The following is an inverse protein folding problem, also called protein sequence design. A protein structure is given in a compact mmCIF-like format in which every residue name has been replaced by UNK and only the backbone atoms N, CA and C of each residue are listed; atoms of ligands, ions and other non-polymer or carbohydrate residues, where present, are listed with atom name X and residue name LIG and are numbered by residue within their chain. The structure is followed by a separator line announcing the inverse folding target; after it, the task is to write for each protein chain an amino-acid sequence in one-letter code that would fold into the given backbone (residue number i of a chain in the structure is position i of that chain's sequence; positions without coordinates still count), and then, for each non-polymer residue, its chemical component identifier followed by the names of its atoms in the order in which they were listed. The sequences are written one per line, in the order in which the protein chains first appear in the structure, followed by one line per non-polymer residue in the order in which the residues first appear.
data_IF_796900970044
#
_entry.id   IF_796900970044
#
_cell.length_a   1.000
_cell.length_b   1.000
_cell.length_c   1.000
_cell.angle_alpha   90.00
_cell.angle_beta   90.00
_cell.angle_gamma   90.00
#
_symmetry.space_group_name_H-M   'P 1'
#
loop_
_entity.id
_entity.type
_entity.pdbx_description
1 polymer ?
#
# COMPACT_ATOMS: atom_id res chain seq x y z
N UNK A 1 20.31 -7.96 -34.36
CA UNK A 1 19.92 -6.77 -34.29
C UNK A 1 19.52 -6.38 -32.98
N UNK A 2 20.15 -5.28 -32.47
CA UNK A 2 19.86 -4.76 -31.36
C UNK A 2 19.35 -3.38 -30.98
N UNK A 3 18.21 -3.52 -30.29
CA UNK A 3 17.16 -2.53 -30.31
C UNK A 3 17.33 -1.90 -29.03
N UNK A 4 17.04 -0.70 -28.31
CA UNK A 4 16.81 -0.39 -27.25
C UNK A 4 15.77 0.54 -27.13
N UNK A 5 14.81 0.32 -26.46
CA UNK A 5 13.53 0.87 -26.19
C UNK A 5 13.57 1.51 -24.70
N UNK A 6 13.04 2.96 -24.80
CA UNK A 6 12.80 4.32 -23.60
C UNK A 6 11.21 4.15 -23.33
N UNK A 7 11.06 4.66 -22.29
CA UNK A 7 10.11 4.83 -21.77
C UNK A 7 9.86 6.31 -21.16
N UNK A 8 8.61 7.35 -21.18
CA UNK A 8 8.96 8.23 -20.71
C UNK A 8 9.26 8.14 -19.26
N UNK A 9 9.79 9.14 -18.03
CA UNK A 9 9.82 9.34 -16.79
C UNK A 9 8.16 9.23 -15.92
N UNK A 10 7.09 10.26 -16.88
CA UNK A 10 5.79 9.80 -16.41
C UNK A 10 5.13 8.92 -17.32
N UNK A 11 5.45 7.68 -17.52
CA UNK A 11 4.64 6.66 -17.89
C UNK A 11 3.50 5.68 -17.03
N UNK A 12 2.37 5.57 -17.35
CA UNK A 12 1.89 4.84 -16.56
C UNK A 12 2.53 3.82 -15.87
N UNK A 13 2.65 3.54 -14.65
CA UNK A 13 2.90 2.16 -14.10
C UNK A 13 1.94 0.95 -14.26
N UNK A 14 2.23 -0.09 -14.69
CA UNK A 14 1.48 -1.09 -14.28
C UNK A 14 1.82 -2.35 -15.41
N UNK A 15 0.93 -3.55 -15.83
CA UNK A 15 1.50 -4.24 -16.98
C UNK A 15 0.94 -3.95 -18.28
N UNK A 16 2.19 -3.77 -19.15
CA UNK A 16 2.19 -4.04 -20.76
C UNK A 16 2.47 -4.75 -21.71
N UNK A 17 1.73 -4.59 -22.87
CA UNK A 17 1.69 -5.79 -23.97
C UNK A 17 2.43 -5.20 -25.35
N UNK A 18 3.68 -5.74 -25.44
CA UNK A 18 4.58 -4.82 -26.28
C UNK A 18 4.34 -5.95 -27.75
N UNK A 19 3.65 -5.04 -28.93
CA UNK A 19 3.59 -5.35 -29.98
C UNK A 19 4.62 -4.96 -31.16
N UNK A 20 4.81 -5.99 -31.95
CA UNK A 20 5.50 -4.90 -33.51
C UNK A 20 4.64 -5.15 -34.31
N UNK A 21 4.69 -4.39 -35.15
CA UNK A 21 4.19 -4.12 -36.67
C UNK A 21 5.16 -3.82 -38.06
N UNK A 22 4.75 -4.89 -38.91
CA UNK A 22 5.72 -4.83 -39.51
C UNK A 22 4.75 -4.80 -40.83
N UNK A 23 5.48 -3.52 -41.74
CA UNK A 23 5.18 -3.26 -42.89
C UNK A 23 5.83 -3.53 -43.87
N UNK A 24 5.71 -4.41 -44.71
CA UNK A 24 6.18 -4.83 -45.98
C UNK A 24 5.64 -4.75 -47.54
N UNK A 25 5.93 -3.94 -47.81
CA UNK A 25 5.00 -3.15 -49.29
C UNK A 25 3.70 -2.55 -48.96
N UNK A 26 2.31 -3.46 -49.35
CA UNK A 26 1.33 -3.23 -49.19
C UNK A 26 0.54 -4.04 -48.07
N UNK A 27 1.66 -5.17 -47.18
CA UNK A 27 1.15 -6.00 -46.12
C UNK A 27 1.27 -5.14 -44.66
N UNK A 28 0.37 -5.18 -43.79
CA UNK A 28 0.80 -5.27 -42.89
C UNK A 28 0.74 -6.19 -41.72
N UNK A 29 1.66 -6.75 -40.94
CA UNK A 29 1.46 -7.67 -39.96
C UNK A 29 1.90 -7.12 -38.47
N UNK A 30 1.22 -7.86 -37.77
CA UNK A 30 1.35 -7.49 -36.44
C UNK A 30 1.42 -8.80 -35.42
N UNK A 31 2.22 -8.64 -34.60
CA UNK A 31 3.20 -9.83 -33.55
C UNK A 31 2.93 -9.39 -32.13
N UNK A 32 2.21 -9.87 -31.46
CA UNK A 32 2.66 -9.93 -29.97
C UNK A 32 4.60 -10.31 -29.16
N UNK A 33 5.18 -9.55 -28.86
CA UNK A 33 6.79 -9.68 -28.62
C UNK A 33 6.82 -10.45 -26.88
N UNK A 34 5.44 -9.96 -26.13
CA UNK A 34 5.43 -9.91 -24.81
C UNK A 34 4.94 -9.23 -23.57
N UNK A 35 4.69 -9.28 -22.56
CA UNK A 35 4.47 -8.73 -21.74
C UNK A 35 5.61 -8.09 -20.88
N UNK A 36 5.23 -6.87 -19.79
CA UNK A 36 6.17 -6.76 -19.19
C UNK A 36 5.80 -5.49 -18.29
N UNK A 37 6.29 -5.86 -17.07
CA UNK A 37 5.63 -4.96 -15.78
C UNK A 37 6.78 -3.44 -16.11
N UNK A 38 6.12 -1.80 -16.30
CA UNK A 38 6.52 -1.02 -15.75
C UNK A 38 6.25 -0.25 -14.37
N UNK A 39 7.29 0.02 -13.59
CA UNK A 39 7.24 0.94 -11.97
C UNK A 39 7.64 2.18 -12.07
N UNK A 40 7.57 2.64 -11.22
CA UNK A 40 8.14 3.76 -10.62
C UNK A 40 9.46 3.90 -10.47
N UNK A 41 10.37 4.86 -10.98
CA UNK A 41 11.71 4.78 -11.21
C UNK A 41 12.58 5.76 -9.94
N UNK A 42 12.68 5.19 -9.21
CA UNK A 42 13.18 6.34 -7.50
C UNK A 42 15.12 6.64 -8.03
N UNK A 43 15.54 5.71 -9.51
CA UNK A 43 17.00 5.83 -9.47
C UNK A 43 16.94 7.20 -10.81
N UNK A 44 15.38 7.21 -11.62
CA UNK A 44 15.55 8.59 -12.82
C UNK A 44 15.10 9.79 -12.38
N UNK A 45 16.08 10.77 -12.06
CA UNK A 45 15.73 12.13 -11.80
C UNK A 45 15.08 13.18 -12.08
N UNK A 46 14.26 12.41 -13.37
CA UNK A 46 12.87 13.19 -14.02
C UNK A 46 12.01 12.52 -13.81
N UNK A 47 12.25 11.86 -12.68
CA UNK A 47 10.36 10.65 -12.09
C UNK A 47 10.72 11.50 -10.52
N UNK A 48 8.84 11.54 -10.68
CA UNK A 48 8.40 12.13 -9.49
C UNK A 48 8.84 11.27 -8.35
N UNK A 49 9.08 9.96 -7.83
CA UNK A 49 9.69 9.41 -6.84
C UNK A 49 11.08 8.72 -6.95
N UNK A 50 11.66 10.22 -7.54
CA UNK A 50 13.61 10.01 -7.67
C UNK A 50 13.94 10.79 -6.34
N UNK A 51 14.72 9.43 -5.41
CA UNK A 51 15.53 9.82 -4.34
C UNK A 51 16.94 9.40 -4.61
N UNK A 52 17.78 11.08 -4.14
CA UNK A 52 18.91 10.99 -4.84
C UNK A 52 20.39 10.12 -3.68
N UNK A 53 19.87 9.92 -3.05
CA UNK A 53 20.59 9.31 -1.92
C UNK A 53 20.98 8.15 -2.26
N UNK A 54 21.50 6.76 -2.25
CA UNK A 54 21.63 5.64 -2.70
C UNK A 54 20.73 5.01 -1.66
N UNK A 55 21.86 4.98 0.16
CA UNK A 55 21.85 4.61 1.15
C UNK A 55 19.33 4.34 1.16
N UNK A 56 19.14 5.91 1.25
CA UNK A 56 17.59 6.10 1.40
C UNK A 56 16.92 4.92 0.10
N UNK A 57 17.06 5.06 -1.12
CA UNK A 57 16.68 3.96 -2.35
C UNK A 57 17.06 2.67 -1.28
N UNK A 58 17.88 2.10 -0.77
CA UNK A 58 18.36 0.79 -0.37
C UNK A 58 17.16 0.48 0.68
N UNK A 59 17.02 1.51 1.99
CA UNK A 59 15.98 1.39 3.01
C UNK A 59 14.73 1.75 2.41
N UNK A 60 14.31 2.80 1.67
CA UNK A 60 12.90 2.76 1.69
C UNK A 60 12.62 1.95 0.17
N UNK A 61 13.01 1.33 -0.28
CA UNK A 61 12.51 0.53 -2.03
C UNK A 61 13.19 -0.80 -1.62
N UNK A 62 14.23 -1.50 -1.75
CA UNK A 62 14.52 -2.51 -1.74
C UNK A 62 14.98 -3.36 -0.63
N UNK A 63 14.83 -2.57 0.54
CA UNK A 63 14.92 -3.43 2.08
C UNK A 63 13.71 -3.92 2.27
N UNK A 64 13.37 -5.17 2.48
CA UNK A 64 11.60 -6.25 2.58
C UNK A 64 11.66 -6.33 3.68
N UNK A 65 12.79 -6.36 4.93
CA UNK A 65 12.46 -6.28 5.82
C UNK A 65 12.36 -4.79 7.20
N UNK A 66 11.54 -4.66 8.08
CA UNK A 66 11.75 -3.46 8.91
C UNK A 66 11.27 -3.47 10.34
N UNK A 67 11.40 -2.62 10.97
CA UNK A 67 10.85 -2.22 12.27
C UNK A 67 9.54 -1.18 12.61
N UNK A 68 8.60 -1.55 13.09
CA UNK A 68 7.75 -0.86 13.34
C UNK A 68 7.80 -0.58 14.33
N UNK A 69 7.84 0.42 15.17
CA UNK A 69 8.01 0.89 16.45
C UNK A 69 6.26 1.16 17.30
N UNK A 70 5.97 0.92 18.26
CA UNK A 70 5.15 0.56 18.80
C UNK A 70 5.08 0.20 20.57
N UNK A 71 3.87 0.04 21.13
CA UNK A 71 4.14 0.47 23.21
C UNK A 71 3.64 2.08 23.31
N UNK A 72 4.02 1.95 24.33
CA UNK A 72 4.07 3.44 25.25
C UNK A 72 5.38 4.26 24.53
N UNK A 73 4.94 5.60 24.92
CA UNK A 73 5.89 6.59 24.68
C UNK A 73 7.30 6.47 25.40
N UNK A 74 6.72 5.92 26.70
CA UNK A 74 7.97 5.88 27.55
C UNK A 74 8.63 4.60 27.75
N UNK A 75 8.05 3.59 27.44
CA UNK A 75 8.54 2.06 27.17
C UNK A 75 7.80 1.57 25.84
N UNK A 76 8.85 2.29 24.24
CA UNK A 76 9.14 2.35 22.73
C UNK A 76 9.52 0.93 22.89
N UNK A 77 8.87 -0.07 22.10
CA UNK A 77 8.95 -1.13 21.67
C UNK A 77 9.38 -1.35 19.44
N UNK A 78 9.84 -2.38 19.49
CA UNK A 78 10.42 -2.65 18.32
C UNK A 78 9.61 -3.91 17.69
N UNK A 79 8.84 -3.66 17.38
CA UNK A 79 8.37 -5.02 16.34
C UNK A 79 8.57 -5.68 15.09
N UNK A 80 9.47 -6.03 14.35
CA UNK A 80 9.70 -6.39 13.60
C UNK A 80 9.07 -7.29 12.87
N UNK A 81 8.61 -6.77 10.83
CA UNK A 81 7.59 -6.59 10.09
C UNK A 81 8.43 -7.12 8.57
N UNK A 82 7.94 -8.31 8.43
CA UNK A 82 8.51 -9.04 7.00
C UNK A 82 7.57 -8.19 6.07
N UNK A 83 8.45 -7.04 5.46
CA UNK A 83 6.96 -6.62 3.91
C UNK A 83 7.86 -7.55 2.93
N UNK A 84 8.41 -7.91 2.77
CA UNK A 84 8.58 -8.72 1.19
C UNK A 84 8.18 -8.84 0.50
N UNK A 85 8.45 -7.72 -0.21
CA UNK A 85 7.64 -6.79 -1.44
C UNK A 85 8.72 -7.99 -2.75
N UNK A 86 9.75 -8.49 -2.31
CA UNK A 86 10.11 -9.27 -3.48
C UNK A 86 9.39 -10.64 -3.68
N UNK A 87 8.86 -11.68 -2.54
CA UNK A 87 8.20 -12.64 -2.61
C UNK A 87 7.60 -12.87 -3.67
N UNK A 88 7.39 -14.41 -4.20
CA UNK A 88 6.31 -14.68 -5.35
C UNK A 88 5.16 -14.49 -5.17
N UNK A 89 4.39 -13.77 -6.07
CA UNK A 89 3.20 -13.32 -6.71
C UNK A 89 2.80 -11.55 -5.84
N UNK A 90 3.31 -11.37 -4.90
CA UNK A 90 3.43 -9.77 -4.30
C UNK A 90 3.34 -9.02 -4.92
N UNK A 91 4.54 -8.52 -5.91
CA UNK A 91 4.24 -7.42 -6.65
C UNK A 91 2.47 -7.72 -7.84
N UNK A 92 2.74 -8.89 -8.23
CA UNK A 92 1.31 -9.13 -8.67
C UNK A 92 0.03 -8.67 -8.12
N UNK A 93 -0.01 -9.20 -6.81
CA UNK A 93 -1.65 -8.91 -6.05
C UNK A 93 -1.16 -7.12 -5.48
N UNK A 94 0.10 -6.98 -5.61
CA UNK A 94 0.17 -5.17 -5.56
C UNK A 94 -0.32 -4.48 -6.69
N UNK A 95 -0.28 -5.10 -8.04
CA UNK A 95 -0.95 -4.15 -8.80
C UNK A 95 -2.30 -4.68 -9.20
N UNK A 96 -2.67 -5.69 -8.47
CA UNK A 96 -3.89 -6.36 -8.72
C UNK A 96 -5.23 -5.66 -7.35
N UNK A 97 -4.58 -4.99 -6.53
CA UNK A 97 -4.93 -3.90 -5.87
C UNK A 97 -5.44 -3.03 -6.40
N UNK A 98 -4.61 -2.27 -7.63
CA UNK A 98 -4.85 -0.85 -8.13
C UNK A 98 -6.87 -1.42 -9.07
N UNK A 99 -6.13 -2.44 -9.53
CA UNK A 99 -7.43 -3.17 -10.32
C UNK A 99 -8.84 -3.60 -10.09
N UNK A 100 -8.98 -3.33 -8.34
CA UNK A 100 -9.68 -3.52 -7.24
C UNK A 100 -10.04 -2.35 -6.76
N UNK A 101 -10.03 -1.03 -6.86
CA UNK A 101 -10.02 0.23 -6.41
C UNK A 101 -11.68 0.30 -6.97
N UNK A 102 -12.02 1.79 -5.97
CA UNK A 102 -13.49 2.04 -6.37
C UNK A 102 -13.20 2.99 -7.45
N UNK A 103 -11.95 3.27 -7.67
CA UNK A 103 -11.62 4.22 -8.59
C UNK A 103 -11.93 3.72 -9.61
N UNK A 104 -10.90 2.40 -10.13
CA UNK A 104 -10.88 1.32 -11.32
C UNK A 104 -12.39 0.64 -11.68
N UNK A 105 -12.81 0.57 -10.72
CA UNK A 105 -14.64 -0.02 -10.99
C UNK A 105 -15.20 0.81 -11.47
N UNK A 106 -15.09 2.05 -11.15
CA UNK A 106 -16.25 3.27 -11.52
C UNK A 106 -15.83 3.83 -13.15
N UNK A 107 -14.52 3.98 -13.26
CA UNK A 107 -13.73 4.20 -14.88
C UNK A 107 -12.60 3.77 -15.00
N UNK A 108 -12.34 2.74 -15.36
CA UNK A 108 -11.05 1.33 -15.49
C UNK A 108 -9.77 2.63 -16.31
N UNK A 109 -10.20 3.22 -17.39
CA UNK A 109 -9.63 4.02 -18.37
C UNK A 109 -9.15 5.19 -17.74
N UNK A 110 -9.62 5.90 -17.09
CA UNK A 110 -9.34 6.95 -16.20
C UNK A 110 -8.34 6.98 -14.95
N UNK A 111 -8.87 5.85 -14.51
CA UNK A 111 -8.10 4.92 -13.42
C UNK A 111 -6.27 4.60 -13.66
N UNK A 112 -6.49 4.80 -14.47
CA UNK A 112 -5.22 3.57 -15.49
C UNK A 112 -4.85 4.56 -16.35
N UNK A 113 -5.54 5.66 -16.44
CA UNK A 113 -4.14 7.16 -17.17
C UNK A 113 -3.56 7.31 -16.05
N UNK A 114 -4.07 8.24 -14.39
CA UNK A 114 -3.77 8.73 -13.54
C UNK A 114 -2.70 7.68 -12.89
N UNK A 115 -2.45 6.34 -12.75
CA UNK A 115 -1.40 5.52 -12.28
C UNK A 115 0.58 5.97 -12.96
N UNK A 116 0.00 7.21 -13.25
CA UNK A 116 1.58 7.67 -13.60
C UNK A 116 1.91 8.67 -12.34
N UNK A 117 0.87 9.00 -11.65
CA UNK A 117 1.15 9.93 -10.77
C UNK A 117 1.44 9.30 -9.01
N UNK A 118 2.53 9.74 -8.37
CA UNK A 118 2.53 8.60 -7.47
C UNK A 118 1.40 8.88 -5.83
N UNK A 119 1.25 10.19 -6.25
CA UNK A 119 0.14 10.64 -5.36
C UNK A 119 -1.12 10.31 -5.82
N UNK A 120 -1.71 9.86 -6.35
CA UNK A 120 -2.76 9.27 -7.04
C UNK A 120 -2.51 7.83 -6.71
N UNK A 121 -1.72 7.33 -7.09
CA UNK A 121 -1.17 5.93 -6.66
C UNK A 121 -1.64 5.81 -5.06
N UNK A 122 -0.04 6.43 -4.38
CA UNK A 122 -0.74 6.50 -2.87
C UNK A 122 -2.03 6.50 -2.10
N UNK A 123 -2.86 7.25 -2.61
CA UNK A 123 -4.11 7.27 -2.02
C UNK A 123 -5.23 6.54 -2.63
N UNK A 124 -4.89 5.78 -3.67
CA UNK A 124 -5.77 4.48 -4.35
C UNK A 124 -5.32 3.53 -3.00
N UNK A 125 -3.99 2.83 -2.85
CA UNK A 125 -3.66 2.27 -2.41
C UNK A 125 -4.07 2.43 -0.21
N UNK A 126 -3.90 3.66 -0.44
CA UNK A 126 -4.61 3.83 1.07
C UNK A 126 -5.81 3.98 1.68
N UNK A 127 -6.79 4.07 0.58
CA UNK A 127 -7.95 3.47 0.69
C UNK A 127 -8.07 1.85 0.39
N UNK A 128 -7.73 1.37 -0.47
CA UNK A 128 -7.79 -0.15 -0.56
C UNK A 128 -6.76 -1.26 0.33
N UNK A 129 -5.87 -0.86 0.88
CA UNK A 129 -5.55 -1.47 2.42
C UNK A 129 -6.83 -1.54 3.58
N UNK A 130 -7.40 -0.81 3.76
CA UNK A 130 -8.66 -1.10 4.42
C UNK A 130 -9.77 -1.41 4.09
N UNK A 131 -10.74 -2.07 4.58
CA UNK A 131 -11.68 -2.48 3.96
C UNK A 131 -13.34 -1.87 4.12
N UNK A 132 -13.39 -1.22 5.00
CA UNK A 132 -14.29 -0.32 5.25
C UNK A 132 -14.91 0.45 4.67
N UNK A 133 -15.05 0.48 3.09
CA UNK A 133 -15.52 1.21 1.98
C UNK A 133 -15.32 0.31 0.84
N UNK A 134 -14.31 -0.38 0.84
CA UNK A 134 -13.58 -0.70 -0.61
C UNK A 134 -13.86 -2.48 -1.13
N UNK A 135 -14.15 -3.13 0.12
CA UNK A 135 -14.02 -4.16 0.63
C UNK A 135 -12.08 -4.31 0.16
N UNK A 136 -11.42 -3.61 0.29
CA UNK A 136 -10.12 -3.66 0.47
C UNK A 136 -9.45 -4.79 1.20
N UNK A 137 -8.03 -4.32 1.83
CA UNK A 137 -7.18 -5.95 1.50
C UNK A 137 -7.54 -6.03 3.21
N UNK A 138 -7.70 -5.50 4.34
CA UNK A 138 -7.41 -6.07 6.08
C UNK A 138 -8.93 -5.23 6.58
N UNK A 139 -9.34 -6.04 7.29
CA UNK A 139 -10.63 -5.77 8.18
C UNK A 139 -9.93 -5.14 9.71
N UNK A 140 -10.58 -4.17 9.55
CA UNK A 140 -10.26 -3.36 11.00
C UNK A 140 -10.65 -4.04 11.96
N UNK A 141 -9.97 -4.60 13.22
CA UNK A 141 -10.78 -4.98 14.79
C UNK A 141 -9.91 -4.44 15.98
N UNK A 142 -10.37 -3.73 16.72
CA UNK A 142 -10.20 -3.13 18.07
C UNK A 142 -10.65 -3.46 19.55
N UNK A 143 -11.59 -3.87 19.03
CA UNK A 143 -12.32 -4.66 20.72
C UNK A 143 -11.94 -5.67 21.48
N UNK A 144 -11.03 -6.32 21.00
CA UNK A 144 -10.21 -7.66 22.25
C UNK A 144 -11.13 -9.21 21.63
N UNK A 145 -11.91 -9.50 20.68
CA UNK A 145 -12.07 -10.44 20.40
C UNK A 145 -12.33 -10.62 18.73
N UNK A 146 -10.87 -11.67 18.93
CA UNK A 146 -11.02 -12.03 17.45
C UNK A 146 -11.32 -13.41 17.20
N UNK A 147 -11.92 -14.11 17.55
CA UNK A 147 -12.67 -15.45 17.54
C UNK A 147 -12.48 -16.01 15.90
N UNK A 148 -13.09 -15.26 14.93
CA UNK A 148 -13.45 -14.95 13.80
C UNK A 148 -12.25 -15.01 12.74
N UNK A 149 -11.19 -14.68 13.02
CA UNK A 149 -10.05 -14.21 12.42
C UNK A 149 -8.43 -14.40 13.18
N UNK A 150 -7.80 -13.58 12.72
CA UNK A 150 -6.74 -13.74 13.29
C UNK A 150 -6.33 -12.63 14.32
N UNK A 151 -5.42 -12.73 15.51
CA UNK A 151 -5.67 -11.45 16.30
C UNK A 151 -4.13 -10.49 15.64
N UNK A 152 -4.57 -9.36 15.50
CA UNK A 152 -3.61 -8.54 14.95
C UNK A 152 -2.45 -8.41 15.45
N UNK A 153 -2.15 -8.67 16.36
CA UNK A 153 -0.68 -8.78 17.45
C UNK A 153 -0.07 -10.10 16.59
N UNK A 154 -0.35 -10.91 16.21
CA UNK A 154 -0.06 -12.18 15.75
C UNK A 154 0.88 -12.20 14.64
N UNK A 155 0.43 -11.08 13.69
CA UNK A 155 0.67 -10.45 12.30
C UNK A 155 2.88 -10.33 12.62
N UNK A 156 3.35 -10.78 11.75
CA UNK A 156 4.91 -10.74 11.35
C UNK A 156 5.55 -9.95 9.96
N UNK A 157 4.67 -9.78 9.47
CA UNK A 157 4.46 -9.15 8.21
C UNK A 157 3.52 -9.21 7.13
N UNK A 158 3.55 -8.68 5.94
CA UNK A 158 2.63 -8.41 4.74
C UNK A 158 2.00 -9.35 3.88
N UNK A 159 3.14 -10.43 3.73
CA UNK A 159 3.16 -11.15 2.85
C UNK A 159 2.24 -12.25 2.60
N UNK A 160 2.13 -12.68 4.15
CA UNK A 160 0.40 -14.05 4.34
C UNK A 160 -0.86 -13.52 4.07
N UNK A 161 -0.88 -11.93 4.51
CA UNK A 161 -2.29 -10.86 4.37
C UNK A 161 -2.50 -11.01 2.89
N UNK A 162 -1.76 -10.12 2.36
CA UNK A 162 -1.47 -10.35 1.10
C UNK A 162 -2.21 -11.48 0.20
N UNK A 163 -1.38 -12.43 -0.30
CA UNK A 163 -1.67 -13.75 -0.08
C UNK A 163 -3.03 -14.21 0.16
N UNK A 164 -3.39 -14.21 1.32
CA UNK A 164 -5.11 -14.58 2.21
C UNK A 164 -5.88 -13.71 1.27
N UNK A 165 -5.48 -12.60 0.86
CA UNK A 165 -6.97 -11.61 0.22
C UNK A 165 -6.97 -12.08 -0.99
N UNK A 166 -6.13 -12.20 -1.65
CA UNK A 166 -5.92 -12.64 -2.89
C UNK A 166 -6.60 -14.26 -3.57
N UNK A 167 -6.18 -14.93 -2.66
CA UNK A 167 -6.40 -16.29 -2.74
C UNK A 167 -7.70 -16.09 -2.14
N UNK A 168 -8.31 -15.68 -1.18
CA UNK A 168 -10.13 -15.24 -0.89
C UNK A 168 -10.44 -14.70 -1.65
N UNK A 169 -10.04 -14.45 -2.98
CA UNK A 169 -10.71 -13.88 -3.88
C UNK A 169 -10.91 -12.35 -3.92
N UNK A 170 -10.32 -11.62 -3.03
CA UNK A 170 -10.57 -10.27 -2.57
C UNK A 170 -10.94 -10.19 -1.49
N UNK A 171 -11.31 -10.80 -0.55
CA UNK A 171 -12.71 -10.91 0.47
C UNK A 171 -11.41 -10.26 1.48
N UNK A 172 -12.04 -9.40 2.77
CA UNK A 172 -11.38 -9.06 3.62
C UNK A 172 -10.25 -9.74 4.78
N UNK A 173 -9.17 -9.30 4.69
CA UNK A 173 -8.39 -10.66 5.78
C UNK A 173 -8.95 -9.80 7.10
N UNK A 174 -9.07 -10.50 8.29
CA UNK A 174 -9.54 -10.39 9.67
C UNK A 174 -8.20 -10.84 10.55
N UNK A 175 -7.81 -9.92 11.39
CA UNK A 175 -8.04 -8.94 11.31
C UNK A 175 -6.66 -8.19 11.53
N UNK A 176 -7.25 -6.41 11.22
CA UNK A 176 -5.53 -5.68 10.87
C UNK A 176 -5.95 -4.71 12.43
N UNK A 177 -5.09 -3.69 12.78
CA UNK A 177 -5.08 -2.57 13.34
C UNK A 177 -3.95 -1.49 13.00
N UNK A 178 -3.64 -0.41 13.57
CA UNK A 178 -2.89 0.48 12.77
C UNK A 178 -1.86 -0.06 11.85
N UNK A 179 -0.35 -0.72 12.69
CA UNK A 179 0.07 -1.18 12.04
C UNK A 179 0.43 -2.01 10.76
N UNK A 180 -0.48 -3.29 10.75
CA UNK A 180 -0.96 -4.20 10.10
C UNK A 180 -1.43 -3.05 9.17
N UNK A 181 -2.45 -2.03 8.54
CA UNK A 181 -2.42 -1.63 7.56
C UNK A 181 -1.36 -0.49 7.22
N UNK A 182 -0.33 -0.07 8.02
CA UNK A 182 0.59 0.34 7.78
C UNK A 182 2.34 -0.21 7.02
N UNK A 183 2.11 -1.24 7.75
CA UNK A 183 3.03 -2.23 6.83
C UNK A 183 2.88 -2.86 5.45
N UNK A 184 0.93 -3.43 5.53
CA UNK A 184 0.90 -3.79 4.08
C UNK A 184 0.30 -2.74 3.18
N UNK A 185 0.60 -1.55 3.57
CA UNK A 185 0.60 -0.40 2.59
C UNK A 185 2.16 -0.11 2.43
N UNK A 186 3.24 0.18 3.16
CA UNK A 186 4.36 0.33 2.82
C UNK A 186 4.91 -0.88 1.66
N UNK A 187 4.76 -2.37 2.32
CA UNK A 187 5.06 -3.48 1.08
C UNK A 187 4.41 -3.25 -0.41
N UNK A 188 3.22 -2.43 -0.17
CA UNK A 188 2.83 -2.82 -1.65
C UNK A 188 3.01 -1.20 -2.23
N UNK A 189 3.01 -0.37 -1.74
CA UNK A 189 3.97 0.65 -2.29
C UNK A 189 5.59 0.63 -2.77
N UNK A 190 5.77 0.12 -1.73
CA UNK A 190 7.69 -0.55 -2.34
C UNK A 190 7.59 -1.18 -2.99
N UNK A 191 6.50 -1.79 -3.48
CA UNK A 191 6.56 -2.98 -4.44
C UNK A 191 6.48 -2.11 -6.04
N UNK A 192 5.14 -1.38 -5.89
CA UNK A 192 5.35 -0.08 -7.17
C UNK A 192 6.55 0.69 -7.30
N UNK A 193 7.46 0.10 -6.18
CA UNK A 193 8.70 1.56 -6.81
C UNK A 193 8.43 2.85 -6.24
N UNK A 194 7.56 3.07 -5.22
CA UNK A 194 7.44 4.28 -4.41
C UNK A 194 8.26 4.15 -3.03
N UNK A 195 8.93 5.19 -2.84
CA UNK A 195 10.37 4.99 -1.22
C UNK A 195 9.25 5.43 -0.36
N UNK A 196 9.02 4.33 0.66
CA UNK A 196 8.20 4.47 1.50
C UNK A 196 8.80 3.87 2.93
N UNK A 197 8.22 4.38 3.92
CA UNK A 197 8.59 4.23 5.53
C UNK A 197 7.28 4.33 6.23
N UNK A 198 7.48 3.24 7.19
CA UNK A 198 6.64 3.33 8.39
C UNK A 198 6.55 4.39 9.77
N UNK A 199 5.76 4.97 10.01
CA UNK A 199 5.97 6.03 11.01
C UNK A 199 5.06 5.71 12.18
N UNK A 200 5.52 5.54 13.15
CA UNK A 200 4.95 5.52 14.41
C UNK A 200 4.58 6.63 15.17
N UNK A 201 3.65 7.36 15.39
CA UNK A 201 3.40 8.33 16.92
C UNK A 201 2.70 8.33 17.79
N UNK A 202 3.41 8.12 18.76
CA UNK A 202 2.66 8.16 20.27
C UNK A 202 1.53 9.48 20.82
N UNK A 203 0.67 8.57 21.86
CA UNK A 203 0.05 9.79 21.91
C UNK A 203 -1.66 10.35 20.96
N UNK A 204 -1.42 9.37 20.12
CA UNK A 204 -2.07 10.02 18.60
C UNK A 204 -3.38 10.31 18.92
N UNK A 205 -4.00 11.81 18.83
CA UNK A 205 -5.11 12.19 18.73
C UNK A 205 -5.93 11.88 17.59
N UNK A 206 -6.88 11.15 17.80
CA UNK A 206 -8.01 11.31 16.66
C UNK A 206 -9.07 12.50 17.15
N UNK A 207 -9.16 12.91 16.28
CA UNK A 207 -10.14 14.38 16.54
C UNK A 207 -11.03 13.90 15.21
N UNK A 208 -12.58 13.96 15.66
CA UNK A 208 -13.32 13.54 15.03
C UNK A 208 -14.26 15.09 14.36
N UNK A 209 -14.07 16.50 15.27
CA UNK A 209 -14.87 17.52 15.37
C UNK A 209 -14.06 18.22 14.40
N UNK A 210 -12.84 18.23 14.09
CA UNK A 210 -11.87 19.11 13.24
C UNK A 210 -11.49 20.19 13.81
N UNK A 211 -11.93 20.58 15.34
CA UNK A 211 -11.38 21.80 15.57
C UNK A 211 -10.14 21.80 16.39
N UNK A 212 -8.95 20.90 16.20
CA UNK A 212 -7.70 20.76 17.13
C UNK A 212 -7.83 20.76 18.54
N UNK A 213 -8.71 19.87 19.56
CA UNK A 213 -8.99 19.86 20.23
C UNK A 213 -9.67 18.53 20.88
N UNK A 214 -9.67 17.99 21.83
CA UNK A 214 -10.04 16.27 21.71
C UNK A 214 -10.28 16.61 23.82
N UNK A 215 -11.35 16.16 23.57
CA UNK A 215 -11.93 15.82 25.17
C UNK A 215 -12.00 14.76 25.82
N UNK A 216 -12.38 14.55 26.93
CA UNK A 216 -11.89 13.84 27.54
C UNK A 216 -12.38 13.60 29.76
N UNK A 217 -13.79 13.00 29.18
CA UNK A 217 -14.94 13.04 30.67
C UNK A 217 -14.49 11.86 31.45
N UNK A 218 -14.19 12.57 32.61
CA UNK A 218 -13.74 11.60 33.48
C UNK A 218 -14.63 11.98 35.27
N UNK A 219 -15.56 11.11 35.61
CA UNK A 219 -16.50 11.21 36.30
C UNK A 219 -15.82 11.39 37.99
N UNK A 220 -16.57 12.04 38.84
CA UNK A 220 -15.69 12.12 40.34
C UNK A 220 -15.08 10.27 41.01
N UNK A 221 -15.58 9.33 40.21
CA UNK A 221 -14.82 8.10 40.95
C UNK A 221 -13.55 8.11 40.03
N UNK A 222 -13.87 8.57 39.44
CA UNK A 222 -12.29 8.49 38.25
C UNK A 222 -12.36 7.47 36.90
N UNK A 223 -13.80 7.30 36.88
CA UNK A 223 -14.23 6.26 35.00
C UNK A 223 -14.07 7.37 34.39
N UNK A 224 -13.38 6.84 33.13
CA UNK A 224 -13.58 7.78 32.00
C UNK A 224 -15.08 7.26 31.09
N UNK A 225 -15.47 8.00 30.78
CA UNK A 225 -17.14 8.38 30.07
C UNK A 225 -16.52 8.09 28.80
N UNK A 226 -17.49 7.79 27.94
CA UNK A 226 -17.04 7.69 26.15
C UNK A 226 -18.75 8.91 25.91
N UNK A 227 -18.41 9.73 26.92
CA UNK A 227 -19.63 10.88 25.54
C UNK A 227 -18.75 11.95 24.47
N UNK A 228 -17.95 11.44 24.26
CA UNK A 228 -17.22 11.87 22.83
C UNK A 228 -16.95 10.77 21.94
N UNK A 229 -16.67 11.03 20.46
CA UNK A 229 -15.96 9.88 20.00
C UNK A 229 -14.32 10.73 19.45
N UNK A 230 -13.92 11.32 20.40
CA UNK A 230 -12.62 11.90 20.62
C UNK A 230 -11.89 10.65 20.91
N UNK A 231 -10.43 10.64 20.25
CA UNK A 231 -9.48 9.32 21.50
C UNK A 231 -8.40 10.07 21.43
N UNK A 232 -7.36 9.60 22.10
CA UNK A 232 -5.98 9.96 22.55
C UNK A 232 -5.68 7.51 22.16
N UNK A 233 -4.71 7.53 21.29
CA UNK A 233 -4.60 6.34 21.10
C UNK A 233 -2.79 6.43 21.73
#
# INVERSE_FOLDING_TARGET
MNITISSPANAVIGRYKLKLQIVSGNKVSSTLLGQFVLLFNPWCPNDDVYMANEQDRWEYVLNDSGIIFQGLEKYIQQEAWNYGQFEEDILDISLAILDRSLNHRQDPAVDVSNRNNPIYVSRVISAMVNSNDEKGVVEGKWNGKYCSGTNPLQWSGSVTILRKWYRGRYKPVRYGQCWVFAGVMCTVLRSLGIPTRVITNFNSAHDRNINLSIDKYIDISGKTLHLTEDSVW
#
